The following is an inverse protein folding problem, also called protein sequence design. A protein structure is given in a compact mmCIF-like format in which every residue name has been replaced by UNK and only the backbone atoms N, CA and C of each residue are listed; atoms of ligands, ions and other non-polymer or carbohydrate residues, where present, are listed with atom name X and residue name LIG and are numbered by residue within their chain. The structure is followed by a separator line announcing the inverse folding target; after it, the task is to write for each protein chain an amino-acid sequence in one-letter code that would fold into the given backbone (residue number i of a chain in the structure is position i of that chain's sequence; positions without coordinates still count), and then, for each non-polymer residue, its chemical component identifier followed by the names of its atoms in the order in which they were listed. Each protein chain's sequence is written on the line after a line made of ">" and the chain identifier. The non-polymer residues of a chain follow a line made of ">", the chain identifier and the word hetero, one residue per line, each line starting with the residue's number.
data_IF_774980959994
#
_entry.id   IF_774980959994
#
_cell.length_a   1.000
_cell.length_b   1.000
_cell.length_c   1.000
_cell.angle_alpha   90.00
_cell.angle_beta   90.00
_cell.angle_gamma   90.00
#
_symmetry.space_group_name_H-M   'P 1'
#
loop_
_entity.id
_entity.type
_entity.pdbx_description
1 polymer ?
2 water ?
#
# COMPACT_ATOMS: atom_id res chain seq x y z
N UNK A 6 11.66 -6.10 -27.04
CA UNK A 6 12.43 -4.87 -26.98
C UNK A 6 11.62 -3.65 -27.42
N UNK A 7 12.10 -2.45 -27.08
CA UNK A 7 11.39 -1.23 -27.45
C UNK A 7 11.51 -0.97 -28.94
N UNK A 8 10.89 0.11 -29.42
CA UNK A 8 10.88 0.43 -30.84
C UNK A 8 10.67 1.93 -31.03
N UNK A 9 11.47 2.55 -31.90
CA UNK A 9 11.34 3.99 -32.16
C UNK A 9 9.99 4.30 -32.80
N UNK A 10 9.38 5.41 -32.38
CA UNK A 10 8.10 5.84 -32.95
C UNK A 10 8.30 7.12 -33.75
N UNK A 11 8.04 7.05 -35.06
CA UNK A 11 8.34 8.11 -36.04
C UNK A 11 7.34 9.27 -36.01
N UNK A 12 6.70 9.50 -34.86
CA UNK A 12 5.74 10.60 -34.75
C UNK A 12 5.65 11.08 -33.31
N UNK A 13 6.71 11.74 -32.81
CA UNK A 13 6.84 12.13 -31.41
C UNK A 13 5.65 12.95 -30.87
N UNK A 14 5.32 14.06 -31.51
CA UNK A 14 4.28 14.95 -30.98
C UNK A 14 2.87 14.68 -31.55
N UNK A 15 2.65 13.44 -31.99
CA UNK A 15 1.34 12.97 -32.41
C UNK A 15 0.22 13.35 -31.41
N UNK A 16 -1.01 13.55 -31.90
CA UNK A 16 -2.13 13.98 -31.03
C UNK A 16 -2.40 12.95 -29.95
N UNK A 17 -2.19 11.69 -30.31
CA UNK A 17 -2.42 10.59 -29.40
C UNK A 17 -1.21 10.42 -28.48
N UNK A 18 -0.05 10.83 -28.94
CA UNK A 18 1.14 10.81 -28.10
C UNK A 18 1.23 12.04 -27.20
N UNK A 19 0.79 13.19 -27.71
CA UNK A 19 0.64 14.37 -26.88
C UNK A 19 -0.47 14.10 -25.85
N UNK A 20 -1.41 13.24 -26.22
CA UNK A 20 -2.46 12.79 -25.31
C UNK A 20 -1.88 12.02 -24.14
N UNK A 21 -1.07 11.01 -24.45
CA UNK A 21 -0.52 10.13 -23.43
C UNK A 21 0.28 10.93 -22.41
N UNK A 22 1.13 11.83 -22.91
CA UNK A 22 1.99 12.61 -22.05
C UNK A 22 1.23 13.45 -21.04
N UNK A 23 0.22 14.19 -21.51
CA UNK A 23 -0.50 15.08 -20.61
C UNK A 23 -1.32 14.28 -19.59
N UNK A 24 -1.65 13.04 -19.94
CA UNK A 24 -2.31 12.13 -18.99
C UNK A 24 -1.37 11.87 -17.83
N UNK A 25 -0.14 11.52 -18.17
CA UNK A 25 0.89 11.32 -17.16
C UNK A 25 1.11 12.62 -16.38
N UNK A 26 1.37 13.69 -17.12
CA UNK A 26 1.63 15.01 -16.54
C UNK A 26 0.49 15.46 -15.61
N UNK A 27 -0.76 15.27 -16.03
CA UNK A 27 -1.91 15.60 -15.19
C UNK A 27 -1.87 14.86 -13.84
N UNK A 28 -1.67 13.55 -13.88
CA UNK A 28 -1.65 12.75 -12.66
C UNK A 28 -0.54 13.18 -11.70
N UNK A 29 0.66 13.31 -12.23
CA UNK A 29 1.80 13.74 -11.44
C UNK A 29 1.45 15.05 -10.69
N UNK A 30 1.25 16.12 -11.47
CA UNK A 30 0.81 17.42 -10.94
C UNK A 30 -0.25 17.37 -9.82
N UNK A 31 -1.22 16.47 -9.94
CA UNK A 31 -2.27 16.36 -8.94
C UNK A 31 -1.85 15.52 -7.73
N UNK A 32 -1.35 14.32 -7.97
CA UNK A 32 -0.93 13.42 -6.89
C UNK A 32 0.20 14.05 -6.08
N UNK A 33 0.96 14.93 -6.71
CA UNK A 33 2.15 15.50 -6.09
C UNK A 33 1.95 16.96 -5.69
N UNK A 34 0.91 17.58 -6.24
CA UNK A 34 0.59 18.99 -6.00
C UNK A 34 1.71 19.85 -6.56
N UNK A 35 1.86 19.79 -7.89
CA UNK A 35 2.89 20.51 -8.62
C UNK A 35 2.29 21.10 -9.90
N UNK A 36 3.11 21.73 -10.74
CA UNK A 36 2.58 22.39 -11.93
C UNK A 36 3.50 22.31 -13.15
N UNK A 37 3.81 21.08 -13.57
CA UNK A 37 4.56 20.83 -14.81
C UNK A 37 3.71 21.23 -16.00
N UNK A 38 4.35 21.84 -16.99
CA UNK A 38 3.66 22.23 -18.21
C UNK A 38 4.28 21.58 -19.43
N UNK A 39 3.50 20.73 -20.10
CA UNK A 39 3.98 19.97 -21.26
C UNK A 39 4.22 20.89 -22.48
N UNK A 40 5.39 20.74 -23.08
CA UNK A 40 5.74 21.48 -24.28
C UNK A 40 5.80 20.58 -25.52
N UNK A 41 6.51 19.47 -25.45
CA UNK A 41 6.76 18.66 -26.64
C UNK A 41 7.38 17.29 -26.36
N UNK A 42 6.80 16.25 -26.94
CA UNK A 42 7.43 14.94 -26.84
C UNK A 42 8.73 14.95 -27.64
N UNK A 43 9.82 14.62 -26.98
CA UNK A 43 11.11 14.67 -27.65
C UNK A 43 11.35 13.38 -28.38
N UNK A 44 10.92 12.28 -27.79
CA UNK A 44 11.15 10.95 -28.33
C UNK A 44 10.11 10.00 -27.77
N UNK A 45 9.69 9.03 -28.58
CA UNK A 45 8.72 8.06 -28.12
C UNK A 45 9.13 6.68 -28.58
N UNK A 46 9.20 5.76 -27.62
CA UNK A 46 9.43 4.37 -27.93
C UNK A 46 8.16 3.60 -27.64
N UNK A 47 8.19 2.30 -27.91
CA UNK A 47 7.03 1.47 -27.76
C UNK A 47 7.48 0.03 -27.54
N UNK A 48 6.95 -0.63 -26.51
CA UNK A 48 7.23 -2.05 -26.29
C UNK A 48 5.95 -2.86 -26.22
N UNK A 49 5.85 -3.88 -27.07
CA UNK A 49 4.72 -4.78 -27.05
C UNK A 49 4.89 -5.70 -25.85
N UNK A 50 3.92 -5.67 -24.94
CA UNK A 50 4.02 -6.40 -23.68
C UNK A 50 2.70 -7.11 -23.31
N UNK A 51 2.20 -6.94 -22.10
CA UNK A 51 0.83 -7.35 -21.79
C UNK A 51 -0.06 -6.20 -22.22
N UNK A 52 -0.22 -6.03 -23.51
CA UNK A 52 -0.71 -4.78 -24.04
C UNK A 52 0.52 -4.02 -24.51
N UNK A 53 0.40 -2.71 -24.64
CA UNK A 53 1.50 -1.88 -25.09
C UNK A 53 2.12 -1.08 -23.96
N UNK A 54 3.41 -0.78 -24.10
CA UNK A 54 4.15 0.01 -23.13
C UNK A 54 4.87 1.08 -23.91
N UNK A 55 4.61 2.34 -23.57
CA UNK A 55 5.28 3.45 -24.21
C UNK A 55 6.23 4.15 -23.24
N UNK A 56 7.48 4.26 -23.67
CA UNK A 56 8.50 4.99 -22.94
C UNK A 56 8.49 6.35 -23.61
N UNK A 57 8.12 7.40 -22.88
CA UNK A 57 8.04 8.73 -23.49
C UNK A 57 9.02 9.75 -22.92
N UNK A 58 9.85 10.29 -23.81
CA UNK A 58 10.73 11.39 -23.46
C UNK A 58 10.08 12.68 -23.96
N UNK A 59 9.84 13.61 -23.04
CA UNK A 59 9.19 14.85 -23.39
C UNK A 59 9.81 16.04 -22.69
N UNK A 60 9.45 17.23 -23.17
CA UNK A 60 9.90 18.49 -22.58
C UNK A 60 8.79 19.12 -21.77
N UNK A 61 9.12 19.57 -20.57
CA UNK A 61 8.18 20.30 -19.74
C UNK A 61 8.88 21.48 -19.08
N UNK A 62 8.14 22.58 -18.88
CA UNK A 62 8.63 23.66 -18.03
C UNK A 62 7.91 23.61 -16.70
N UNK A 63 8.56 24.12 -15.66
CA UNK A 63 8.03 24.08 -14.33
C UNK A 63 8.15 25.49 -13.78
N UNK A 64 7.28 26.37 -14.25
CA UNK A 64 7.38 27.78 -13.92
C UNK A 64 8.56 28.39 -14.66
N UNK A 65 8.52 28.34 -15.99
CA UNK A 65 9.48 29.04 -16.82
C UNK A 65 10.76 28.31 -17.15
N UNK A 66 11.10 27.31 -16.36
CA UNK A 66 12.38 26.63 -16.51
C UNK A 66 12.31 25.32 -17.29
N UNK A 67 13.10 25.25 -18.35
CA UNK A 67 13.11 24.11 -19.25
C UNK A 67 13.62 22.85 -18.57
N UNK A 68 12.82 21.79 -18.63
CA UNK A 68 13.17 20.51 -18.02
C UNK A 68 12.75 19.35 -18.92
N UNK A 69 13.53 18.28 -18.87
CA UNK A 69 13.21 17.07 -19.61
C UNK A 69 12.79 16.01 -18.61
N UNK A 70 11.70 15.32 -18.91
CA UNK A 70 11.24 14.19 -18.10
C UNK A 70 11.15 12.94 -18.97
N UNK A 71 10.83 11.80 -18.33
CA UNK A 71 10.54 10.56 -19.05
C UNK A 71 9.47 9.78 -18.30
N UNK A 72 8.55 9.21 -19.05
CA UNK A 72 7.49 8.45 -18.42
C UNK A 72 7.24 7.14 -19.17
N UNK A 73 6.80 6.14 -18.42
CA UNK A 73 6.47 4.84 -18.98
C UNK A 73 5.01 4.63 -18.75
N UNK A 74 4.27 4.51 -19.85
CA UNK A 74 2.82 4.39 -19.77
C UNK A 74 2.43 3.01 -20.25
N UNK A 75 1.67 2.33 -19.42
CA UNK A 75 1.15 1.04 -19.80
C UNK A 75 -0.31 1.15 -20.29
N UNK A 76 -0.55 0.66 -21.50
CA UNK A 76 -1.90 0.77 -22.06
C UNK A 76 -2.49 -0.54 -22.64
N UNK A 77 -3.74 -0.80 -22.29
CA UNK A 77 -4.49 -1.93 -22.81
C UNK A 77 -5.82 -1.37 -23.28
N UNK A 78 -5.86 -0.98 -24.55
CA UNK A 78 -7.01 -0.26 -25.15
C UNK A 78 -8.31 -1.09 -25.14
N UNK A 79 -8.16 -2.40 -24.94
CA UNK A 79 -9.27 -3.34 -24.97
C UNK A 79 -9.99 -3.41 -23.62
N UNK A 80 -9.45 -2.67 -22.66
CA UNK A 80 -10.03 -2.59 -21.33
C UNK A 80 -10.31 -1.14 -20.94
N UNK A 81 -10.02 -0.22 -21.86
CA UNK A 81 -9.92 1.20 -21.55
C UNK A 81 -9.03 1.38 -20.34
N UNK A 82 -7.78 0.96 -20.48
CA UNK A 82 -6.80 0.99 -19.39
C UNK A 82 -5.52 1.76 -19.78
N UNK A 83 -5.14 2.69 -18.92
CA UNK A 83 -3.84 3.33 -19.02
C UNK A 83 -3.38 3.73 -17.62
N UNK A 84 -2.21 3.20 -17.24
CA UNK A 84 -1.64 3.48 -15.95
C UNK A 84 -0.23 3.98 -16.16
N UNK A 85 0.14 4.99 -15.39
CA UNK A 85 1.49 5.52 -15.42
C UNK A 85 2.35 4.60 -14.56
N UNK A 86 3.39 4.00 -15.12
CA UNK A 86 4.16 3.03 -14.36
C UNK A 86 5.57 3.50 -13.98
N UNK A 87 5.94 4.67 -14.48
CA UNK A 87 7.10 5.39 -14.00
C UNK A 87 7.04 6.81 -14.54
N UNK A 88 7.58 7.76 -13.77
CA UNK A 88 7.65 9.17 -14.13
C UNK A 88 8.94 9.71 -13.49
N UNK A 89 9.80 10.30 -14.29
CA UNK A 89 11.15 10.58 -13.86
C UNK A 89 11.68 11.86 -14.49
N UNK A 90 12.38 12.67 -13.71
CA UNK A 90 13.13 13.79 -14.24
C UNK A 90 14.53 13.31 -14.60
N UNK A 91 14.91 13.42 -15.87
CA UNK A 91 16.32 13.29 -16.23
C UNK A 91 17.08 14.48 -15.62
N UNK A 92 18.17 14.22 -14.90
CA UNK A 92 18.67 12.89 -14.65
C UNK A 92 18.15 12.34 -13.34
N UNK A 93 18.39 13.06 -12.25
CA UNK A 93 17.96 12.64 -10.91
C UNK A 93 18.52 11.27 -10.51
N UNK A 94 18.77 11.07 -9.22
CA UNK A 94 19.20 9.76 -8.73
C UNK A 94 18.12 8.70 -9.02
N UNK A 95 16.85 9.10 -8.93
CA UNK A 95 15.78 8.12 -9.03
C UNK A 95 14.52 8.60 -9.75
N UNK A 96 13.57 7.70 -9.92
CA UNK A 96 12.23 8.04 -10.36
C UNK A 96 11.51 8.83 -9.27
N UNK A 97 10.51 9.60 -9.69
CA UNK A 97 9.61 10.28 -8.77
C UNK A 97 8.75 9.22 -8.07
N UNK A 98 9.00 8.99 -6.78
CA UNK A 98 8.20 8.05 -5.99
C UNK A 98 6.90 8.70 -5.51
N UNK A 99 5.80 7.97 -5.63
CA UNK A 99 4.51 8.48 -5.22
C UNK A 99 4.26 8.30 -3.74
N UNK A 100 3.15 8.85 -3.26
CA UNK A 100 2.74 8.66 -1.89
C UNK A 100 2.31 7.23 -1.65
N UNK A 101 2.45 6.77 -0.42
CA UNK A 101 2.08 5.41 -0.06
C UNK A 101 0.61 5.36 0.27
N UNK A 102 -0.18 5.01 -0.72
CA UNK A 102 -1.63 5.04 -0.63
C UNK A 102 -2.23 3.73 -0.10
N UNK A 103 -3.19 3.85 0.81
CA UNK A 103 -3.85 2.69 1.41
C UNK A 103 -4.93 2.13 0.48
N UNK A 104 -5.02 0.80 0.46
CA UNK A 104 -5.91 0.11 -0.46
C UNK A 104 -7.02 -0.58 0.33
N UNK A 105 -8.25 -0.11 0.17
CA UNK A 105 -9.36 -0.52 1.04
C UNK A 105 -9.76 -2.02 1.06
N UNK A 106 -9.33 -2.85 0.11
CA UNK A 106 -9.74 -4.27 0.12
C UNK A 106 -8.57 -5.25 0.13
N UNK A 107 -7.81 -5.27 1.24
CA UNK A 107 -6.51 -5.98 1.34
C UNK A 107 -6.60 -7.45 0.98
N UNK A 108 -7.81 -8.00 0.90
CA UNK A 108 -7.99 -9.40 0.50
C UNK A 108 -8.56 -9.65 -0.92
N UNK A 109 -8.60 -8.61 -1.77
CA UNK A 109 -8.82 -8.80 -3.20
C UNK A 109 -7.77 -9.77 -3.70
N UNK A 110 -8.20 -10.88 -4.29
CA UNK A 110 -7.35 -12.04 -4.61
C UNK A 110 -5.97 -11.72 -5.18
N UNK A 111 -5.83 -10.57 -5.84
CA UNK A 111 -4.55 -10.16 -6.38
C UNK A 111 -3.51 -9.87 -5.29
N UNK A 112 -3.98 -9.44 -4.13
CA UNK A 112 -3.07 -9.18 -3.02
C UNK A 112 -2.87 -10.42 -2.19
N UNK A 113 -3.87 -11.29 -2.21
CA UNK A 113 -3.70 -12.58 -1.57
C UNK A 113 -2.62 -13.37 -2.30
N UNK A 114 -2.57 -13.23 -3.63
CA UNK A 114 -1.54 -13.88 -4.43
C UNK A 114 -0.16 -13.25 -4.23
N UNK A 115 -0.11 -11.91 -4.15
CA UNK A 115 1.14 -11.26 -3.82
C UNK A 115 1.64 -11.80 -2.50
N UNK A 116 0.73 -11.88 -1.54
CA UNK A 116 1.10 -12.28 -0.18
C UNK A 116 1.61 -13.71 -0.18
N UNK A 117 0.92 -14.57 -0.92
CA UNK A 117 1.31 -15.97 -0.95
C UNK A 117 2.65 -16.11 -1.63
N UNK A 118 2.82 -15.35 -2.72
CA UNK A 118 4.08 -15.34 -3.43
C UNK A 118 5.22 -14.98 -2.49
N UNK A 119 5.00 -14.00 -1.62
CA UNK A 119 6.03 -13.58 -0.68
C UNK A 119 6.28 -14.65 0.40
N UNK A 120 5.23 -15.33 0.81
CA UNK A 120 5.34 -16.32 1.88
C UNK A 120 6.16 -17.51 1.39
N UNK A 121 5.88 -17.95 0.19
CA UNK A 121 6.62 -19.05 -0.45
C UNK A 121 8.07 -18.66 -0.69
N UNK A 122 8.27 -17.45 -1.18
CA UNK A 122 9.60 -16.89 -1.39
C UNK A 122 10.46 -17.04 -0.15
N UNK A 123 9.87 -16.68 0.99
CA UNK A 123 10.58 -16.71 2.25
C UNK A 123 10.76 -18.17 2.64
N UNK A 124 9.75 -18.99 2.37
CA UNK A 124 9.84 -20.41 2.71
C UNK A 124 11.01 -21.10 2.02
N UNK A 125 11.31 -20.68 0.80
CA UNK A 125 12.42 -21.24 0.04
C UNK A 125 13.75 -20.68 0.54
N UNK A 126 13.83 -19.37 0.66
CA UNK A 126 15.06 -18.72 1.07
C UNK A 126 15.47 -19.11 2.50
N UNK A 127 14.51 -19.42 3.35
CA UNK A 127 14.81 -19.69 4.75
C UNK A 127 14.52 -21.14 5.14
N UNK A 128 14.15 -21.96 4.15
CA UNK A 128 13.85 -23.37 4.39
C UNK A 128 12.81 -23.46 5.50
N UNK A 129 11.78 -22.63 5.39
CA UNK A 129 10.76 -22.49 6.41
C UNK A 129 9.43 -23.02 5.92
N UNK A 130 8.45 -23.05 6.82
CA UNK A 130 7.10 -23.51 6.50
C UNK A 130 6.07 -22.56 7.08
N UNK A 131 5.99 -21.35 6.52
CA UNK A 131 4.99 -20.39 6.95
C UNK A 131 3.72 -20.71 6.20
N UNK A 132 2.59 -20.35 6.79
CA UNK A 132 1.29 -20.69 6.24
C UNK A 132 0.39 -19.45 6.22
N UNK A 133 0.15 -18.90 5.03
CA UNK A 133 -0.65 -17.68 4.87
C UNK A 133 -2.04 -17.92 5.43
N UNK A 134 -2.64 -16.87 5.95
CA UNK A 134 -4.04 -16.93 6.36
C UNK A 134 -4.84 -15.82 5.68
N UNK A 135 -4.43 -14.57 5.92
CA UNK A 135 -5.10 -13.40 5.36
C UNK A 135 -4.22 -12.17 5.40
N UNK A 136 -4.54 -11.17 4.59
CA UNK A 136 -3.92 -9.86 4.70
C UNK A 136 -4.67 -8.99 5.71
N UNK A 137 -3.95 -8.19 6.48
CA UNK A 137 -4.57 -7.22 7.37
C UNK A 137 -4.65 -5.86 6.67
N UNK A 138 -3.72 -5.62 5.76
CA UNK A 138 -3.56 -4.30 5.18
C UNK A 138 -2.60 -4.28 3.99
N UNK A 139 -2.93 -3.46 3.01
CA UNK A 139 -2.13 -3.32 1.80
C UNK A 139 -1.98 -1.84 1.55
N UNK A 140 -0.75 -1.42 1.32
CA UNK A 140 -0.52 -0.07 0.87
C UNK A 140 0.18 -0.19 -0.45
N UNK A 141 -0.11 0.73 -1.36
CA UNK A 141 0.45 0.72 -2.68
C UNK A 141 1.27 2.00 -2.84
N UNK A 142 2.29 1.94 -3.69
CA UNK A 142 3.15 3.07 -4.03
C UNK A 142 3.65 3.00 -5.48
N UNK A 143 3.43 4.07 -6.21
CA UNK A 143 4.05 4.23 -7.53
C UNK A 143 5.57 4.40 -7.44
N UNK A 144 6.32 3.42 -7.93
CA UNK A 144 7.77 3.54 -7.96
C UNK A 144 8.20 3.48 -9.42
N UNK A 145 9.26 2.72 -9.73
CA UNK A 145 9.45 2.33 -11.12
C UNK A 145 8.72 1.02 -11.20
N UNK A 146 7.43 1.14 -11.54
CA UNK A 146 6.46 0.10 -11.28
C UNK A 146 5.70 0.39 -9.98
N UNK A 147 5.21 -0.66 -9.35
CA UNK A 147 4.46 -0.55 -8.10
C UNK A 147 5.19 -1.31 -7.01
N UNK A 148 5.06 -0.81 -5.78
CA UNK A 148 5.58 -1.43 -4.58
C UNK A 148 4.38 -1.54 -3.65
N UNK A 149 4.12 -2.72 -3.13
CA UNK A 149 3.03 -2.97 -2.20
C UNK A 149 3.57 -3.20 -0.80
N UNK A 150 2.93 -2.63 0.20
CA UNK A 150 3.33 -2.92 1.57
C UNK A 150 2.23 -3.77 2.16
N UNK A 151 2.50 -5.06 2.29
CA UNK A 151 1.50 -5.98 2.80
C UNK A 151 1.78 -6.41 4.22
N UNK A 152 0.80 -6.14 5.09
CA UNK A 152 0.81 -6.64 6.44
C UNK A 152 -0.13 -7.88 6.49
N UNK A 153 0.45 -9.05 6.72
CA UNK A 153 -0.29 -10.31 6.59
C UNK A 153 -0.25 -11.10 7.88
N UNK A 154 -1.09 -12.12 7.95
CA UNK A 154 -1.06 -13.09 9.03
C UNK A 154 -0.61 -14.41 8.43
N UNK A 155 0.40 -15.03 9.04
CA UNK A 155 0.84 -16.35 8.60
C UNK A 155 1.01 -17.31 9.76
N UNK A 156 0.58 -18.56 9.59
CA UNK A 156 0.73 -19.51 10.67
C UNK A 156 2.12 -20.15 10.65
N UNK A 157 2.86 -19.94 11.74
CA UNK A 157 4.20 -20.48 11.86
C UNK A 157 4.32 -21.39 13.08
N UNK A 158 4.75 -22.62 12.86
CA UNK A 158 4.89 -23.59 13.94
C UNK A 158 3.55 -23.75 14.65
N UNK A 159 2.47 -23.50 13.92
CA UNK A 159 1.13 -23.58 14.46
C UNK A 159 0.56 -22.29 15.04
N UNK A 160 1.38 -21.25 15.16
CA UNK A 160 0.95 -19.99 15.78
C UNK A 160 0.85 -18.83 14.79
N UNK A 161 -0.32 -18.19 14.77
CA UNK A 161 -0.55 -16.99 13.99
C UNK A 161 0.43 -15.89 14.36
N UNK A 162 1.12 -15.36 13.35
CA UNK A 162 2.02 -14.23 13.51
C UNK A 162 1.78 -13.21 12.41
N UNK A 163 2.17 -11.96 12.67
CA UNK A 163 2.06 -10.89 11.68
C UNK A 163 3.40 -10.60 11.03
N UNK A 164 3.40 -10.56 9.69
CA UNK A 164 4.61 -10.32 8.91
C UNK A 164 4.32 -9.13 7.99
N UNK A 165 5.38 -8.42 7.55
CA UNK A 165 5.26 -7.37 6.55
C UNK A 165 6.08 -7.72 5.33
N UNK A 166 5.44 -7.72 4.16
CA UNK A 166 6.15 -7.96 2.92
C UNK A 166 6.10 -6.70 2.06
N UNK A 167 7.25 -6.35 1.51
CA UNK A 167 7.36 -5.25 0.58
C UNK A 167 7.65 -5.92 -0.73
N UNK A 168 6.74 -5.80 -1.66
CA UNK A 168 6.92 -6.48 -2.92
C UNK A 168 6.75 -5.57 -4.14
N UNK A 169 7.68 -5.70 -5.08
CA UNK A 169 7.83 -4.81 -6.23
C UNK A 169 7.24 -5.56 -7.40
N UNK A 170 6.31 -4.92 -8.13
CA UNK A 170 5.72 -5.60 -9.27
C UNK A 170 5.59 -4.74 -10.50
N UNK A 171 6.07 -5.29 -11.60
CA UNK A 171 5.95 -4.70 -12.91
C UNK A 171 4.97 -5.60 -13.64
N UNK A 172 3.69 -5.24 -13.52
CA UNK A 172 2.58 -6.08 -13.91
C UNK A 172 2.51 -6.32 -15.43
N UNK A 173 2.97 -5.36 -16.22
CA UNK A 173 2.96 -5.55 -17.67
C UNK A 173 3.99 -6.60 -18.09
N UNK A 174 4.92 -6.92 -17.20
CA UNK A 174 5.97 -7.90 -17.49
C UNK A 174 5.67 -9.21 -16.82
N UNK A 175 4.55 -9.27 -16.10
CA UNK A 175 4.30 -10.39 -15.16
C UNK A 175 5.46 -10.58 -14.14
N UNK A 176 6.16 -9.50 -13.84
CA UNK A 176 7.34 -9.53 -12.94
C UNK A 176 6.97 -9.14 -11.51
N UNK A 177 7.49 -9.91 -10.57
CA UNK A 177 7.36 -9.55 -9.16
C UNK A 177 8.51 -10.11 -8.36
N UNK A 178 8.75 -9.51 -7.20
CA UNK A 178 9.96 -9.77 -6.43
C UNK A 178 9.81 -9.26 -5.00
N UNK A 179 10.23 -10.04 -4.03
CA UNK A 179 10.21 -9.57 -2.65
C UNK A 179 11.38 -8.62 -2.40
N UNK A 180 11.07 -7.39 -1.99
CA UNK A 180 12.10 -6.41 -1.61
C UNK A 180 12.47 -6.55 -0.14
N UNK A 181 11.48 -6.83 0.70
CA UNK A 181 11.68 -7.01 2.14
C UNK A 181 10.57 -7.91 2.72
N UNK A 182 10.95 -8.85 3.59
CA UNK A 182 9.98 -9.71 4.26
C UNK A 182 10.39 -9.85 5.72
N UNK A 183 9.58 -9.35 6.63
CA UNK A 183 9.98 -9.40 8.05
C UNK A 183 8.87 -9.74 9.04
N UNK A 184 9.27 -10.40 10.13
CA UNK A 184 8.36 -10.77 11.22
C UNK A 184 8.07 -9.50 11.99
N UNK A 185 6.79 -9.22 12.24
CA UNK A 185 6.41 -8.18 13.19
C UNK A 185 6.26 -8.73 14.61
N UNK A 186 5.49 -9.80 14.76
CA UNK A 186 5.20 -10.36 16.09
C UNK A 186 3.98 -11.25 16.09
N UNK A 187 3.47 -11.58 17.28
CA UNK A 187 2.38 -12.54 17.41
C UNK A 187 1.03 -11.92 17.10
N UNK A 188 0.20 -12.62 16.35
CA UNK A 188 -1.19 -12.20 16.21
C UNK A 188 -1.94 -12.72 17.42
N UNK A 189 -3.00 -12.01 17.82
CA UNK A 189 -3.90 -12.51 18.86
C UNK A 189 -5.18 -13.02 18.21
N UNK A 190 -5.41 -14.34 18.32
CA UNK A 190 -6.55 -15.01 17.69
C UNK A 190 -7.93 -14.50 18.12
N UNK A 191 -8.87 -14.46 17.19
CA UNK A 191 -10.13 -13.81 17.48
C UNK A 191 -11.16 -14.71 18.18
N UNK A 192 -11.22 -15.97 17.75
CA UNK A 192 -12.18 -16.94 18.29
C UNK A 192 -13.63 -16.56 17.95
N UNK A 193 -14.22 -17.32 17.03
CA UNK A 193 -15.57 -17.07 16.58
C UNK A 193 -15.56 -16.30 15.27
N UNK A 194 -16.76 -15.98 14.78
CA UNK A 194 -16.91 -15.28 13.51
C UNK A 194 -16.72 -13.78 13.61
N UNK A 195 -16.39 -13.15 12.48
CA UNK A 195 -16.19 -11.71 12.48
C UNK A 195 -16.64 -11.05 11.18
N UNK A 196 -16.92 -9.76 11.27
CA UNK A 196 -17.20 -8.94 10.10
C UNK A 196 -16.02 -8.00 9.86
N UNK A 197 -15.62 -7.86 8.60
CA UNK A 197 -14.53 -6.98 8.27
C UNK A 197 -15.03 -5.55 8.16
N UNK A 198 -14.11 -4.61 8.19
CA UNK A 198 -14.45 -3.20 8.08
C UNK A 198 -13.65 -2.64 6.94
N UNK A 199 -14.32 -2.27 5.85
CA UNK A 199 -13.69 -1.88 4.59
C UNK A 199 -12.77 -0.68 4.74
N UNK A 200 -13.10 0.23 5.66
CA UNK A 200 -12.32 1.45 5.88
C UNK A 200 -12.00 1.61 7.35
N UNK A 201 -10.89 1.02 7.78
CA UNK A 201 -10.57 0.93 9.21
C UNK A 201 -10.23 2.30 9.80
N UNK A 202 -10.09 3.30 8.94
CA UNK A 202 -9.70 4.63 9.38
C UNK A 202 -10.79 5.69 9.27
N UNK A 203 -12.06 5.27 9.34
CA UNK A 203 -13.16 6.21 9.54
C UNK A 203 -13.08 6.81 10.94
N UNK A 204 -13.73 7.98 11.16
CA UNK A 204 -13.69 8.67 12.47
C UNK A 204 -14.20 7.77 13.61
N UNK A 205 -15.24 7.01 13.32
CA UNK A 205 -15.80 6.08 14.29
C UNK A 205 -14.70 5.22 14.88
N UNK A 206 -13.87 4.67 14.01
CA UNK A 206 -12.85 3.71 14.41
C UNK A 206 -11.56 4.38 14.86
N UNK A 207 -11.29 5.59 14.38
CA UNK A 207 -10.10 6.30 14.81
C UNK A 207 -10.28 6.81 16.24
N UNK A 208 -11.53 7.03 16.62
CA UNK A 208 -11.90 7.49 17.96
C UNK A 208 -11.82 6.35 18.95
N UNK A 209 -12.24 5.16 18.51
CA UNK A 209 -12.16 3.96 19.33
C UNK A 209 -10.70 3.58 19.59
N UNK A 210 -9.89 3.58 18.54
CA UNK A 210 -8.46 3.27 18.70
C UNK A 210 -7.74 4.31 19.58
N UNK A 211 -8.12 5.58 19.44
CA UNK A 211 -7.53 6.64 20.26
C UNK A 211 -7.93 6.46 21.73
N UNK A 212 -9.17 6.02 21.93
CA UNK A 212 -9.66 5.70 23.25
C UNK A 212 -8.83 4.62 23.89
N UNK A 213 -8.55 3.56 23.13
CA UNK A 213 -7.78 2.47 23.66
C UNK A 213 -6.34 2.89 23.92
N UNK A 214 -5.78 3.71 23.03
CA UNK A 214 -4.42 4.16 23.24
C UNK A 214 -4.33 4.98 24.52
N UNK A 215 -5.26 5.94 24.69
CA UNK A 215 -5.22 6.74 25.91
C UNK A 215 -5.41 5.84 27.13
N UNK A 216 -6.26 4.82 26.97
CA UNK A 216 -6.56 3.89 28.05
C UNK A 216 -5.32 3.14 28.49
N UNK A 217 -4.57 2.65 27.51
CA UNK A 217 -3.32 1.97 27.76
C UNK A 217 -2.27 2.91 28.36
N UNK A 218 -2.26 4.15 27.87
CA UNK A 218 -1.29 5.13 28.32
C UNK A 218 -1.48 5.40 29.79
N UNK A 219 -2.68 5.84 30.16
CA UNK A 219 -3.07 6.07 31.54
C UNK A 219 -2.78 4.88 32.46
N UNK A 220 -3.02 3.67 31.97
CA UNK A 220 -2.94 2.45 32.78
C UNK A 220 -1.54 1.87 33.00
N UNK A 221 -0.66 2.08 32.03
CA UNK A 221 0.71 1.57 32.12
C UNK A 221 1.73 2.69 32.25
N UNK A 222 1.25 3.92 32.49
CA UNK A 222 2.10 5.11 32.46
C UNK A 222 2.93 5.12 31.18
N UNK A 223 2.26 5.05 30.03
CA UNK A 223 2.96 5.12 28.75
C UNK A 223 2.57 6.35 27.95
N UNK A 224 3.24 6.58 26.84
CA UNK A 224 2.98 7.79 26.10
C UNK A 224 2.94 7.50 24.61
N UNK A 225 2.34 6.36 24.27
CA UNK A 225 2.17 5.96 22.88
C UNK A 225 1.43 7.05 22.11
N UNK A 226 1.92 7.34 20.91
CA UNK A 226 1.29 8.33 20.04
C UNK A 226 0.61 7.68 18.83
N UNK A 227 -0.72 7.64 18.86
CA UNK A 227 -1.52 7.04 17.79
C UNK A 227 -1.23 7.58 16.37
N UNK A 228 -1.02 6.67 15.43
CA UNK A 228 -0.80 7.08 14.06
C UNK A 228 -2.02 6.85 13.15
N UNK A 229 -2.49 5.61 13.06
CA UNK A 229 -3.64 5.26 12.24
C UNK A 229 -4.01 3.82 12.57
N UNK A 230 -5.08 3.33 11.97
CA UNK A 230 -5.37 1.90 11.97
C UNK A 230 -4.90 1.14 10.72
N UNK A 231 -4.72 -0.16 10.86
CA UNK A 231 -4.32 -1.03 9.78
C UNK A 231 -5.49 -1.92 9.40
N UNK A 232 -6.35 -2.15 10.38
CA UNK A 232 -7.40 -3.15 10.22
C UNK A 232 -8.40 -3.12 11.37
N UNK A 233 -9.67 -3.31 11.03
CA UNK A 233 -10.71 -3.45 12.06
C UNK A 233 -11.60 -4.63 11.74
N UNK A 234 -11.87 -5.45 12.76
CA UNK A 234 -12.81 -6.55 12.65
C UNK A 234 -13.86 -6.44 13.75
N UNK A 235 -15.11 -6.74 13.41
CA UNK A 235 -16.20 -6.64 14.38
C UNK A 235 -16.92 -7.95 14.64
N UNK A 236 -17.61 -7.99 15.79
CA UNK A 236 -18.56 -9.06 16.02
C UNK A 236 -19.61 -8.69 17.06
N UNK A 237 -20.86 -8.95 16.69
CA UNK A 237 -21.99 -8.69 17.58
C UNK A 237 -22.03 -9.74 18.69
N UNK A 238 -22.21 -9.27 19.91
CA UNK A 238 -22.50 -10.16 21.01
C UNK A 238 -23.56 -9.47 21.83
N UNK A 239 -23.25 -9.18 23.09
CA UNK A 239 -24.04 -8.23 23.85
C UNK A 239 -23.35 -6.87 23.70
N UNK A 240 -23.88 -6.06 22.80
CA UNK A 240 -23.18 -4.87 22.35
C UNK A 240 -22.28 -5.27 21.20
N UNK A 241 -21.14 -4.62 21.06
CA UNK A 241 -20.19 -5.00 20.02
C UNK A 241 -18.73 -5.08 20.49
N UNK A 242 -17.98 -6.02 19.94
CA UNK A 242 -16.56 -6.08 20.16
C UNK A 242 -15.72 -5.76 18.92
N UNK A 243 -14.87 -4.75 19.04
CA UNK A 243 -13.97 -4.40 17.95
C UNK A 243 -12.55 -4.92 18.19
N UNK A 244 -11.98 -5.58 17.17
CA UNK A 244 -10.59 -5.97 17.20
C UNK A 244 -9.84 -5.03 16.27
N UNK A 245 -9.02 -4.17 16.86
CA UNK A 245 -8.32 -3.13 16.13
C UNK A 245 -6.81 -3.33 16.09
N UNK A 246 -6.26 -3.49 14.87
CA UNK A 246 -4.82 -3.51 14.65
C UNK A 246 -4.33 -2.13 14.21
N UNK A 247 -3.55 -1.47 15.07
CA UNK A 247 -3.19 -0.08 14.83
C UNK A 247 -1.68 0.18 14.98
N UNK A 248 -1.21 1.28 14.38
CA UNK A 248 0.17 1.71 14.62
C UNK A 248 0.18 2.88 15.59
N UNK A 249 1.13 2.81 16.52
CA UNK A 249 1.41 3.90 17.43
C UNK A 249 2.92 4.10 17.49
N UNK A 250 3.37 5.34 17.66
CA UNK A 250 4.77 5.55 17.88
C UNK A 250 5.05 5.52 19.37
N UNK A 251 6.13 4.83 19.71
CA UNK A 251 6.67 4.78 21.07
C UNK A 251 8.05 5.43 21.04
N UNK A 252 8.11 6.70 21.44
CA UNK A 252 9.34 7.49 21.35
C UNK A 252 9.85 7.57 19.92
N UNK A 253 8.93 7.84 19.01
CA UNK A 253 9.29 7.99 17.61
C UNK A 253 9.40 6.68 16.85
N UNK A 254 9.49 5.55 17.54
CA UNK A 254 9.56 4.27 16.84
C UNK A 254 8.15 3.73 16.53
N UNK A 255 7.84 3.50 15.25
CA UNK A 255 6.53 2.97 14.85
C UNK A 255 6.34 1.56 15.36
N UNK A 256 5.28 1.36 16.13
CA UNK A 256 4.92 0.03 16.62
C UNK A 256 3.51 -0.38 16.23
N UNK A 257 3.27 -1.69 16.20
CA UNK A 257 1.94 -2.22 15.90
C UNK A 257 1.31 -2.84 17.13
N UNK A 258 0.05 -2.49 17.39
CA UNK A 258 -0.66 -3.02 18.54
C UNK A 258 -2.01 -3.57 18.14
N UNK A 259 -2.49 -4.52 18.93
CA UNK A 259 -3.82 -5.08 18.77
C UNK A 259 -4.70 -4.75 19.97
N UNK A 260 -5.81 -4.07 19.74
CA UNK A 260 -6.69 -3.70 20.84
C UNK A 260 -8.01 -4.46 20.70
N UNK A 261 -8.56 -4.85 21.84
CA UNK A 261 -9.87 -5.48 21.89
C UNK A 261 -10.79 -4.58 22.69
N UNK A 262 -11.77 -3.98 22.03
CA UNK A 262 -12.66 -3.13 22.80
C UNK A 262 -14.15 -3.51 22.71
N UNK A 263 -14.78 -3.51 23.89
CA UNK A 263 -16.13 -3.98 24.11
C UNK A 263 -17.01 -2.77 24.37
N UNK A 264 -18.01 -2.59 23.52
CA UNK A 264 -18.89 -1.42 23.55
C UNK A 264 -20.35 -1.83 23.69
N UNK A 265 -21.04 -1.26 24.67
CA UNK A 265 -22.48 -1.43 24.83
C UNK A 265 -23.08 -0.04 24.95
N UNK A 266 -23.59 0.50 23.84
CA UNK A 266 -24.00 1.92 23.75
C UNK A 266 -25.16 2.33 24.65
N UNK A 267 -26.22 1.53 24.73
CA UNK A 267 -27.33 1.80 25.67
C UNK A 267 -26.88 1.94 27.13
N UNK A 268 -25.70 1.41 27.44
CA UNK A 268 -25.12 1.53 28.78
C UNK A 268 -24.09 2.65 28.87
N UNK A 269 -23.78 3.27 27.73
CA UNK A 269 -22.63 4.19 27.64
C UNK A 269 -21.38 3.43 28.11
N UNK A 270 -21.31 2.18 27.68
CA UNK A 270 -20.28 1.27 28.14
C UNK A 270 -19.22 1.16 27.06
N UNK A 271 -17.98 1.43 27.44
CA UNK A 271 -16.86 1.31 26.52
C UNK A 271 -15.64 0.87 27.33
N UNK A 272 -15.15 -0.32 27.01
CA UNK A 272 -14.13 -0.97 27.82
C UNK A 272 -13.08 -1.66 26.93
N UNK A 273 -11.80 -1.36 27.22
CA UNK A 273 -10.66 -2.00 26.57
C UNK A 273 -10.37 -3.30 27.30
N UNK A 274 -10.71 -4.42 26.67
CA UNK A 274 -10.49 -5.69 27.35
C UNK A 274 -9.08 -6.25 27.10
N UNK A 275 -8.49 -5.92 25.93
CA UNK A 275 -7.12 -6.31 25.59
C UNK A 275 -6.44 -5.20 24.80
N UNK A 276 -5.19 -4.92 25.12
CA UNK A 276 -4.35 -4.00 24.33
C UNK A 276 -2.93 -4.58 24.33
N UNK A 277 -2.44 -5.07 23.20
CA UNK A 277 -1.16 -5.78 23.21
C UNK A 277 -0.20 -5.32 22.12
N UNK A 278 1.09 -5.28 22.43
CA UNK A 278 2.10 -4.95 21.43
C UNK A 278 2.29 -6.15 20.50
N UNK A 279 2.30 -5.91 19.19
CA UNK A 279 2.68 -6.97 18.27
C UNK A 279 4.21 -6.98 18.09
N UNK A 280 4.76 -5.83 17.69
CA UNK A 280 6.19 -5.73 17.49
C UNK A 280 6.63 -4.44 16.84
N UNK A 281 7.84 -4.52 16.30
CA UNK A 281 8.70 -3.44 15.81
C UNK A 281 9.60 -2.87 16.92
N UNK A 282 9.30 -3.25 18.16
CA UNK A 282 10.04 -2.77 19.33
C UNK A 282 11.57 -2.95 19.19
#
# INVERSE_FOLDING_TARGET
>A
GKKLGGFTEVPFPNSPEFQDLTRFAVHQYNKDQNAHLEFVENLNVKKQVVAGMLYYITFAATDGGKKKIYETKIWVKVWENFKKVVEFKLVGDDSAKLGGIINVPFPNNPEFQDLARFAVQDYNKKENAHLEFVENLNVKEQLVAGMLYYITLVAIDAGKKKIYEAKIWVKEWENFKKVIEFKLIGDDSAIIGGFTDVPFPNNPEFQDLARFAVQDYNKKENAHLEYVENLNVKEQLVAGMIYYITLVATDAGKKKIYEAKIWVKEWEDFKKVVEFKLVGDD
#
